data_IF_057826164184
#
_entry.id   IF_057826164184
#
_cell.length_a   1.000
_cell.length_b   1.000
_cell.length_c   1.000
_cell.angle_alpha   90.00
_cell.angle_beta   90.00
_cell.angle_gamma   90.00
#
_symmetry.space_group_name_H-M   'P 1'
#
loop_
_entity.id
_entity.type
_entity.pdbx_description
1 polymer ?
#
# COMPACT_ATOMS: atom_id res chain seq x y z
N UNK A 1 4.06 8.12 -9.70
CA UNK A 1 3.47 8.31 -7.86
C UNK A 1 3.03 9.68 -7.68
N UNK A 2 1.58 9.55 -7.32
CA UNK A 2 1.48 10.67 -5.95
C UNK A 2 1.15 10.15 -4.62
N UNK A 3 1.35 11.11 -3.59
CA UNK A 3 1.41 10.84 -1.91
C UNK A 3 0.68 11.61 -1.37
N UNK A 4 -0.38 11.50 -1.29
CA UNK A 4 -1.23 12.17 -0.02
C UNK A 4 -1.44 12.13 1.37
N UNK A 5 -1.19 12.76 2.12
CA UNK A 5 -1.50 12.68 3.48
C UNK A 5 -2.47 12.76 4.01
N UNK A 6 -3.05 11.92 5.13
CA UNK A 6 -4.25 12.21 6.56
C UNK A 6 -3.75 12.88 7.51
N UNK A 7 -4.50 13.07 8.76
CA UNK A 7 -3.83 13.28 10.07
C UNK A 7 -3.26 12.01 10.54
N UNK A 8 -3.74 10.90 10.49
CA UNK A 8 -3.33 9.27 10.70
C UNK A 8 -2.19 8.54 10.08
N UNK A 9 -2.37 8.73 8.50
CA UNK A 9 -1.76 8.07 7.51
C UNK A 9 -1.47 8.66 6.24
N UNK A 10 -0.73 7.76 5.59
CA UNK A 10 -0.19 8.63 3.95
C UNK A 10 -0.90 7.47 3.09
N UNK A 11 -1.39 8.08 1.85
CA UNK A 11 -1.91 7.40 0.78
C UNK A 11 -1.11 7.25 -0.47
N UNK A 12 -0.54 6.10 -0.46
CA UNK A 12 -0.07 6.15 -1.78
C UNK A 12 -0.59 5.64 -3.35
N UNK A 13 -0.90 6.95 -4.23
CA UNK A 13 -1.48 6.95 -5.63
C UNK A 13 -0.46 6.24 -6.44
N UNK A 14 -0.51 4.93 -7.00
CA UNK A 14 0.31 4.28 -8.09
C UNK A 14 -0.70 4.43 -9.31
N UNK A 15 0.56 4.21 -10.47
CA UNK A 15 0.29 4.39 -11.64
C UNK A 15 0.79 3.97 -12.57
N UNK A 16 0.54 3.00 -14.23
CA UNK A 16 1.01 2.39 -14.71
C UNK A 16 1.74 1.42 -14.61
N UNK A 17 2.87 1.02 -14.70
CA UNK A 17 3.68 -0.56 -14.26
C UNK A 17 4.31 -0.44 -13.26
N UNK A 18 3.85 -1.33 -12.29
CA UNK A 18 4.74 -1.81 -11.55
C UNK A 18 5.96 -3.07 -11.11
N UNK A 19 7.28 -2.80 -11.62
CA UNK A 19 8.05 -3.24 -11.77
C UNK A 19 9.43 -3.11 -10.69
N UNK A 20 10.55 -3.72 -11.16
CA UNK A 20 11.51 -4.08 -9.77
C UNK A 20 11.98 -2.44 -10.33
N UNK A 21 11.96 -1.88 -10.83
CA UNK A 21 12.45 -0.11 -11.43
C UNK A 21 11.44 0.91 -10.75
N UNK A 22 10.51 0.23 -10.27
CA UNK A 22 9.88 1.24 -9.78
C UNK A 22 9.95 1.35 -7.80
N UNK A 23 10.74 0.39 -7.29
CA UNK A 23 11.50 -0.38 -6.02
C UNK A 23 12.19 1.35 -5.66
N UNK A 24 12.80 1.72 -5.92
CA UNK A 24 13.67 2.90 -5.86
C UNK A 24 12.92 4.41 -5.76
N UNK A 25 12.13 4.30 -6.40
CA UNK A 25 10.96 5.70 -5.90
C UNK A 25 9.73 5.20 -5.14
N UNK A 26 9.27 3.93 -5.08
CA UNK A 26 8.41 3.76 -3.53
C UNK A 26 9.10 3.68 -2.73
N UNK A 27 10.42 3.19 -2.62
CA UNK A 27 10.84 3.34 -0.83
C UNK A 27 11.21 4.72 -0.44
N UNK A 28 11.67 5.51 -1.39
CA UNK A 28 12.04 6.79 -1.19
C UNK A 28 11.16 7.64 -0.75
N UNK A 29 9.82 7.72 -0.94
CA UNK A 29 9.28 8.64 -0.99
C UNK A 29 8.27 7.89 0.47
N UNK A 30 8.62 6.61 0.55
CA UNK A 30 8.28 6.26 2.02
C UNK A 30 9.23 6.47 3.20
N UNK A 31 10.72 6.33 2.94
CA UNK A 31 11.80 6.66 3.85
C UNK A 31 11.57 8.66 4.30
N UNK A 32 11.36 9.33 2.71
CA UNK A 32 11.02 10.98 3.07
C UNK A 32 9.78 10.69 4.53
N UNK A 33 9.02 9.84 4.56
CA UNK A 33 7.95 9.66 5.85
C UNK A 33 8.43 9.22 6.98
N UNK A 34 9.57 10.14 7.55
CA UNK A 34 10.38 9.87 8.98
C UNK A 34 9.19 9.68 10.31
N UNK A 35 7.93 9.99 9.79
CA UNK A 35 6.92 9.44 10.10
C UNK A 35 6.21 8.25 10.71
N UNK A 36 6.67 7.53 10.06
CA UNK A 36 6.03 5.78 10.14
C UNK A 36 6.30 5.17 11.39
N UNK A 37 4.88 4.45 11.98
CA UNK A 37 5.18 4.43 13.49
C UNK A 37 5.30 5.23 14.30
N UNK A 38 5.57 6.38 14.01
CA UNK A 38 5.72 7.51 15.05
C UNK A 38 4.00 8.09 14.77
N UNK A 39 3.80 8.91 13.35
CA UNK A 39 2.48 9.84 13.72
C UNK A 39 1.50 8.70 12.31
N UNK A 40 2.40 8.40 11.65
CA UNK A 40 1.69 7.64 10.15
C UNK A 40 1.47 6.26 10.96
N UNK A 41 0.00 5.90 11.12
CA UNK A 41 -0.30 4.76 12.18
C UNK A 41 -1.12 3.96 10.47
N UNK A 42 -1.44 4.41 9.35
CA UNK A 42 -1.87 3.97 8.24
C UNK A 42 -1.36 4.45 6.83
N UNK A 43 -1.12 3.13 6.16
CA UNK A 43 -0.25 3.50 4.64
C UNK A 43 -1.73 2.57 3.58
N UNK A 44 -1.80 3.10 2.80
CA UNK A 44 -2.63 2.97 2.14
C UNK A 44 -2.39 3.00 -0.04
N UNK A 45 -2.51 2.13 -0.30
CA UNK A 45 -2.05 2.13 -1.70
C UNK A 45 -3.17 1.96 -2.83
N UNK A 46 -3.70 3.06 -3.25
CA UNK A 46 -4.50 3.39 -4.45
C UNK A 46 -3.54 2.27 -5.77
N UNK A 47 -4.07 1.36 -6.28
CA UNK A 47 -4.14 0.57 -7.19
C UNK A 47 -4.73 0.52 -8.16
N UNK A 48 -5.65 1.61 -8.80
CA UNK A 48 -6.79 1.96 -9.52
C UNK A 48 -5.97 2.28 -10.74
N UNK A 49 -5.05 2.72 -11.16
CA UNK A 49 -4.34 3.49 -12.01
C UNK A 49 -2.94 2.25 -12.40
N UNK A 50 -2.81 0.84 -11.95
CA UNK A 50 -1.64 0.33 -12.12
C UNK A 50 -2.59 -0.90 -13.20
N UNK A 51 -1.42 -0.80 -14.17
CA UNK A 51 -2.37 -1.26 -15.69
C UNK A 51 -1.30 -2.97 -15.59
N UNK A 52 -0.15 -3.02 -14.66
CA UNK A 52 0.81 -4.21 -14.71
C UNK A 52 1.23 -4.45 -13.73
N UNK A 53 1.92 -5.42 -13.09
CA UNK A 53 1.98 -5.85 -12.06
C UNK A 53 3.10 -6.93 -12.20
N UNK A 54 4.43 -6.80 -12.71
CA UNK A 54 5.59 -8.48 -12.78
C UNK A 54 6.16 -9.00 -11.36
N UNK A 55 6.47 -9.73 -11.60
CA UNK A 55 7.36 -10.55 -10.08
C UNK A 55 8.11 -9.21 -9.52
N UNK A 56 9.20 -8.78 -10.23
CA UNK A 56 9.59 -7.37 -9.45
C UNK A 56 8.62 -7.03 -8.62
N UNK A 57 7.98 -6.11 -9.24
CA UNK A 57 6.55 -5.20 -8.64
C UNK A 57 6.22 -6.08 -8.06
N UNK A 58 5.76 -7.40 -7.42
CA UNK A 58 5.11 -7.96 -6.90
C UNK A 58 6.45 -7.91 -5.20
N UNK A 59 7.01 -7.93 -5.74
CA UNK A 59 8.35 -8.24 -4.78
C UNK A 59 8.64 -6.75 -3.83
N UNK A 60 8.18 -5.28 -4.83
CA UNK A 60 8.40 -4.58 -3.68
C UNK A 60 7.11 -4.31 -3.18
N UNK A 61 5.69 -4.63 -3.44
CA UNK A 61 4.75 -4.49 -2.54
C UNK A 61 4.82 -5.49 -1.43
N UNK A 62 5.39 -6.60 -1.20
CA UNK A 62 5.76 -7.38 -0.48
C UNK A 62 6.54 -6.91 0.86
N UNK A 63 7.16 -5.74 0.58
CA UNK A 63 8.28 -5.47 1.17
C UNK A 63 7.97 -4.19 1.59
N UNK A 64 7.21 -3.23 0.68
CA UNK A 64 6.51 -2.23 1.81
C UNK A 64 5.25 -2.36 2.72
N UNK A 65 5.00 -3.75 2.21
CA UNK A 65 3.85 -3.68 3.35
C UNK A 65 4.53 -4.60 4.23
N UNK A 66 5.37 -5.41 4.76
CA UNK A 66 5.87 -5.80 5.43
C UNK A 66 6.94 -4.61 6.45
N UNK A 67 7.47 -3.52 5.92
CA UNK A 67 7.91 -2.82 6.47
C UNK A 67 7.27 -1.61 7.48
N UNK A 68 5.67 -1.64 6.56
CA UNK A 68 4.21 -0.90 7.65
C UNK A 68 4.11 -2.23 8.67
N UNK A 69 3.63 -3.19 8.27
CA UNK A 69 3.95 -4.23 9.44
C UNK A 69 4.49 -3.79 10.46
N UNK A 70 5.84 -3.93 10.26
CA UNK A 70 7.16 -4.32 11.41
C UNK A 70 7.42 -2.88 11.95
N UNK A 71 6.68 -1.54 11.96
CA UNK A 71 6.50 -0.08 12.23
C UNK A 71 5.23 -0.34 12.79
N UNK A 72 4.25 -1.14 13.19
CA UNK A 72 3.07 -1.31 13.72
C UNK A 72 2.61 -0.40 12.65
N UNK A 73 2.29 0.00 11.65
CA UNK A 73 1.27 0.69 10.92
C UNK A 73 0.26 -0.45 9.99
N UNK A 74 -0.77 -0.18 9.82
CA UNK A 74 -1.83 -1.07 8.73
C UNK A 74 -1.52 -0.64 7.76
N UNK A 75 -1.87 -1.58 7.00
CA UNK A 75 -1.31 -1.38 5.05
C UNK A 75 -3.18 -1.92 4.47
N UNK A 76 -3.18 -0.86 3.87
CA UNK A 76 -4.49 -0.88 3.08
C UNK A 76 -4.52 -0.85 1.53
N UNK A 77 -5.08 -1.51 0.43
CA UNK A 77 -5.40 -1.04 -0.45
C UNK A 77 -6.79 -0.93 -1.18
N UNK A 78 -6.86 -0.56 -2.74
CA UNK A 78 -8.10 -0.49 -3.58
C UNK A 78 -7.43 -0.61 -5.15
N UNK A 79 -8.76 -0.85 -5.69
CA UNK A 79 -8.71 -0.76 -7.22
C UNK A 79 -7.62 -1.97 -7.76
N UNK A 80 -7.33 -2.90 -6.74
CA UNK A 80 -6.43 -4.55 -6.93
C UNK A 80 -8.04 -5.26 -8.31
N UNK A 81 -7.33 -5.49 -9.24
CA UNK A 81 -8.28 -6.27 -10.52
C UNK A 81 -8.33 -7.32 -9.38
N UNK A 82 -9.15 -8.59 -10.18
CA UNK A 82 -9.68 -10.06 -9.26
C UNK A 82 -8.29 -10.70 -9.95
N UNK A 83 -7.71 -11.02 -11.08
CA UNK A 83 -6.50 -11.19 -11.25
C UNK A 83 -4.96 -11.47 -10.16
N UNK A 84 -4.95 -9.68 -10.15
CA UNK A 84 -3.89 -9.37 -9.12
C UNK A 84 -4.44 -9.55 -7.34
N UNK A 85 -5.63 -9.82 -6.86
CA UNK A 85 -5.73 -10.23 -5.45
C UNK A 85 -5.46 -11.96 -5.44
N UNK A 86 -5.95 -12.74 -6.52
CA UNK A 86 -5.33 -14.32 -6.19
C UNK A 86 -3.81 -13.98 -6.47
N UNK A 87 -3.29 -13.37 -7.17
CA UNK A 87 -1.76 -13.45 -7.15
C UNK A 87 -1.35 -13.09 -5.67
N UNK A 88 -2.23 -11.69 -4.91
CA UNK A 88 -1.76 -11.04 -3.85
C UNK A 88 -2.00 -12.67 -2.58
N UNK A 89 -2.76 -13.13 -2.73
CA UNK A 89 -2.89 -14.03 -2.07
C UNK A 89 -2.09 -14.88 -2.10
N UNK A 90 -2.00 -15.51 -3.58
CA UNK A 90 -0.96 -16.66 -3.43
C UNK A 90 0.24 -16.56 -2.96
N UNK A 91 1.11 -15.06 -3.25
CA UNK A 91 2.18 -15.01 -2.58
C UNK A 91 2.37 -14.54 -1.07
N UNK A 92 1.25 -14.62 -0.47
CA UNK A 92 1.19 -13.95 1.54
C UNK A 92 0.60 -12.42 1.47
N UNK A 93 0.85 -11.68 0.48
CA UNK A 93 0.91 -10.20 0.46
C UNK A 93 -0.37 -10.10 1.37
N UNK A 94 -1.73 -11.04 1.31
CA UNK A 94 -2.69 -10.02 2.03
C UNK A 94 -2.91 -10.67 3.90
N UNK A 95 -1.44 -11.11 4.10
CA UNK A 95 -1.22 -11.06 5.23
C UNK A 95 -1.03 -9.77 6.05
N UNK A 96 0.01 -8.66 5.09
CA UNK A 96 0.78 -7.85 5.67
C UNK A 96 -0.36 -6.59 5.08
N UNK A 97 -1.19 -6.69 3.92
CA UNK A 97 -2.12 -5.80 3.46
C UNK A 97 -3.51 -6.20 3.18
N UNK A 98 -4.57 -5.11 3.52
CA UNK A 98 -5.95 -5.73 3.63
C UNK A 98 -6.48 -4.98 2.31
N UNK A 99 -6.92 -5.98 1.08
CA UNK A 99 -7.98 -5.23 0.08
C UNK A 99 -9.07 -4.93 0.65
N UNK A 100 -9.30 -3.39 0.03
CA UNK A 100 -10.82 -3.09 0.11
C UNK A 100 -11.35 -2.79 -1.75
N UNK A 101 -12.76 -2.87 -1.51
CA UNK A 101 -13.18 -2.49 -3.37
C UNK A 101 -13.21 -0.86 -3.26
N UNK A 102 -13.04 0.02 -2.28
CA UNK A 102 -13.01 1.29 -2.56
C UNK A 102 -12.25 2.00 -1.65
N UNK A 103 -11.73 3.34 -1.78
CA UNK A 103 -11.17 4.40 -1.03
C UNK A 103 -12.06 4.35 0.37
N UNK A 104 -13.33 4.84 -0.36
CA UNK A 104 -14.49 5.03 1.10
C UNK A 104 -14.54 3.71 2.16
N UNK A 105 -14.35 2.27 1.72
CA UNK A 105 -14.23 1.49 2.42
C UNK A 105 -13.36 1.28 3.67
N UNK A 106 -11.71 1.50 2.65
CA UNK A 106 -10.39 2.02 3.82
C UNK A 106 -10.66 3.00 4.41
N UNK A 107 -10.99 4.20 4.22
CA UNK A 107 -11.74 5.15 5.45
C UNK A 107 -12.26 5.14 6.63
N UNK A 108 -13.72 4.45 6.12
CA UNK A 108 -14.27 3.56 7.22
C UNK A 108 -13.65 2.32 8.08
N UNK A 109 -12.87 1.89 7.46
CA UNK A 109 -12.08 1.04 7.97
C UNK A 109 -11.12 1.98 9.37
N UNK A 110 -10.34 2.80 8.61
CA UNK A 110 -9.23 3.81 9.52
C UNK A 110 -10.18 4.26 10.66
N UNK A 111 -11.41 4.88 10.19
CA UNK A 111 -12.18 5.26 11.39
C UNK A 111 -12.73 4.45 12.78
N UNK A 112 -13.15 3.02 12.23
CA UNK A 112 -13.55 2.18 12.79
C UNK A 112 -12.00 1.97 13.89
N UNK A 113 -10.84 1.77 13.44
CA UNK A 113 -9.96 1.61 14.53
C UNK A 113 -9.99 2.39 15.52
N UNK A 114 -10.41 3.74 15.69
CA UNK A 114 -10.54 4.44 16.98
C UNK A 114 -9.17 4.69 17.17
N UNK A 115 -8.61 6.25 16.19
CA UNK A 115 -7.64 7.10 16.32
C UNK A 115 -8.47 8.20 17.16
#
# INVERSE_FOLDING_TARGET
MHTRKFPSGVVLELSGELTKSAEATLLAGLEQQKELGLGIRFLALDLTKVEYINSGGMAVLIRLARMGSKAGVHTFSWGVTPHYEKLFRMVGLTEYMMIYPNEFAVIQRIEALNI
#
